data_IF_443736192583
#
_entry.id   IF_443736192583
#
_cell.length_a   1.000
_cell.length_b   1.000
_cell.length_c   1.000
_cell.angle_alpha   90.00
_cell.angle_beta   90.00
_cell.angle_gamma   90.00
#
_symmetry.space_group_name_H-M   'P 1'
#
loop_
_entity.id
_entity.type
_entity.pdbx_description
1 polymer ?
#
# COMPACT_ATOMS: atom_id res chain seq x y z
N UNK A 1 -33.94 7.40 24.01
CA UNK A 1 -33.64 7.63 22.42
C UNK A 1 -32.57 8.19 21.40
N UNK A 2 -32.37 9.45 21.78
CA UNK A 2 -31.31 11.13 21.16
C UNK A 2 -30.06 10.36 21.90
N UNK A 3 -29.72 9.80 23.30
CA UNK A 3 -28.66 8.99 23.50
C UNK A 3 -27.69 7.69 22.35
N UNK A 4 -28.93 7.12 22.17
CA UNK A 4 -28.62 5.49 21.44
C UNK A 4 -28.32 6.27 19.99
N UNK A 5 -29.27 7.14 19.41
CA UNK A 5 -28.66 7.50 18.25
C UNK A 5 -27.57 8.54 17.91
N UNK A 6 -27.50 9.39 19.05
CA UNK A 6 -25.61 10.07 18.62
C UNK A 6 -24.66 8.82 18.64
N UNK A 7 -24.68 7.77 19.48
CA UNK A 7 -23.72 6.88 19.91
C UNK A 7 -23.82 5.92 18.44
N UNK A 8 -24.71 5.76 17.84
CA UNK A 8 -24.98 5.13 16.47
C UNK A 8 -23.98 6.41 15.30
N UNK A 9 -24.45 7.08 15.64
CA UNK A 9 -23.87 8.16 14.53
C UNK A 9 -22.32 8.49 15.02
N UNK A 10 -21.45 8.37 15.92
CA UNK A 10 -20.57 8.15 16.14
C UNK A 10 -19.94 7.21 16.01
N UNK A 11 -20.15 5.64 15.93
CA UNK A 11 -19.62 4.65 16.21
C UNK A 11 -19.49 4.63 14.15
N UNK A 12 -20.79 5.43 13.32
CA UNK A 12 -20.50 5.06 12.11
C UNK A 12 -19.42 6.34 11.81
N UNK A 13 -19.31 7.26 12.18
CA UNK A 13 -18.05 8.09 11.62
C UNK A 13 -16.75 7.68 11.87
N UNK A 14 -16.77 6.78 13.12
CA UNK A 14 -15.43 6.20 13.65
C UNK A 14 -15.28 5.06 12.33
N UNK A 15 -15.78 4.33 12.23
CA UNK A 15 -15.80 3.23 10.76
C UNK A 15 -15.32 3.69 9.67
N UNK A 16 -15.73 5.09 9.28
CA UNK A 16 -15.70 5.94 8.46
C UNK A 16 -13.91 6.19 8.05
N UNK A 17 -13.76 6.64 9.27
CA UNK A 17 -12.20 7.23 9.97
C UNK A 17 -11.32 6.21 9.75
N UNK A 18 -11.68 5.16 9.85
CA UNK A 18 -10.73 4.40 10.50
C UNK A 18 -10.77 3.73 8.86
N UNK A 19 -11.81 3.29 8.03
CA UNK A 19 -11.57 2.82 6.59
C UNK A 19 -10.43 4.27 5.88
N UNK A 20 -10.92 5.03 5.70
CA UNK A 20 -9.60 6.50 5.49
C UNK A 20 -8.24 5.63 5.59
N UNK A 21 -8.04 5.68 7.07
CA UNK A 21 -6.66 5.48 7.47
C UNK A 21 -6.15 4.42 7.15
N UNK A 22 -7.08 2.97 6.99
CA UNK A 22 -6.61 1.76 6.16
C UNK A 22 -6.13 2.42 4.69
N UNK A 23 -6.94 2.92 3.78
CA UNK A 23 -6.52 3.93 2.73
C UNK A 23 -5.13 4.06 2.72
N UNK A 24 -5.21 5.15 3.52
CA UNK A 24 -3.59 6.04 3.37
C UNK A 24 -2.52 4.60 3.56
N UNK A 25 -3.16 4.19 4.46
CA UNK A 25 -1.53 2.85 5.07
C UNK A 25 -1.69 2.16 3.80
N UNK A 26 -2.70 1.57 2.86
CA UNK A 26 -2.81 0.73 1.84
C UNK A 26 -1.97 1.54 0.61
N UNK A 27 -2.47 2.56 0.10
CA UNK A 27 -2.64 3.29 -1.06
C UNK A 27 -0.92 4.21 -1.19
N UNK A 28 -0.58 5.04 0.25
CA UNK A 28 1.01 5.44 0.60
C UNK A 28 1.70 5.35 0.27
N UNK A 29 2.94 5.59 -0.14
CA UNK A 29 4.22 5.19 -0.13
C UNK A 29 5.06 4.61 1.19
N UNK A 30 5.38 3.85 1.80
CA UNK A 30 6.31 3.05 2.43
C UNK A 30 7.78 2.73 1.79
N UNK A 31 8.73 3.00 2.87
CA UNK A 31 9.96 2.66 2.39
C UNK A 31 10.57 1.38 2.83
N UNK A 32 11.34 0.74 2.55
CA UNK A 32 11.92 -0.40 3.59
C UNK A 32 13.44 -0.62 3.37
N UNK A 33 14.23 -0.52 3.65
CA UNK A 33 15.91 -1.31 3.27
C UNK A 33 15.37 -2.66 3.51
N UNK A 34 16.55 -2.97 2.17
CA UNK A 34 15.98 -4.26 1.57
C UNK A 34 17.23 -4.92 0.61
N UNK A 35 17.88 -5.81 0.75
CA UNK A 35 18.87 -6.42 -0.10
C UNK A 35 17.96 -7.14 -1.24
N UNK A 36 18.11 -7.28 -2.49
CA UNK A 36 17.85 -7.74 -3.82
C UNK A 36 18.85 -9.12 -3.68
N UNK A 37 17.73 -10.49 -3.84
CA UNK A 37 17.98 -11.78 -3.84
C UNK A 37 18.21 -12.23 -5.43
N UNK A 38 16.88 -11.79 -6.57
CA UNK A 38 16.84 -11.83 -7.58
C UNK A 38 15.19 -10.99 -8.01
N UNK A 39 15.06 -11.02 -9.73
CA UNK A 39 14.13 -11.01 -10.09
C UNK A 39 13.25 -12.18 -10.89
N UNK A 40 12.00 -12.04 -11.28
CA UNK A 40 11.09 -13.23 -11.69
C UNK A 40 9.96 -12.33 -12.46
N UNK A 41 10.14 -12.81 -13.57
CA UNK A 41 8.79 -12.47 -14.28
C UNK A 41 7.98 -13.76 -14.54
N UNK A 42 6.38 -13.43 -14.24
CA UNK A 42 5.54 -13.98 -14.41
C UNK A 42 4.55 -13.18 -15.65
N UNK A 43 4.07 -14.56 -16.47
CA UNK A 43 2.75 -14.23 -17.30
C UNK A 43 1.56 -14.86 -16.54
N UNK A 44 0.97 -13.51 -16.00
CA UNK A 44 -0.32 -13.44 -15.14
C UNK A 44 -1.57 -13.83 -16.31
N UNK A 45 -2.32 -14.67 -16.22
CA UNK A 45 -3.23 -14.71 -16.82
C UNK A 45 -4.57 -13.94 -15.76
N UNK A 46 -5.60 -13.16 -15.95
CA UNK A 46 -5.87 -12.34 -15.33
C UNK A 46 -7.79 -13.70 -14.81
N UNK A 47 -7.23 -14.55 -15.67
CA UNK A 47 -8.97 -15.22 -15.44
C UNK A 47 -8.26 -17.06 -14.97
N UNK A 48 -7.14 -17.49 -14.48
CA UNK A 48 -6.77 -18.82 -14.39
C UNK A 48 -7.39 -19.23 -12.89
N UNK A 49 -8.20 -18.32 -12.05
CA UNK A 49 -8.63 -19.01 -11.08
C UNK A 49 -10.51 -18.35 -10.74
N UNK A 50 -11.08 -17.85 -12.36
CA UNK A 50 -12.33 -17.56 -12.31
C UNK A 50 -13.08 -19.15 -13.10
N UNK A 51 -14.36 -19.61 -12.53
CA UNK A 51 -14.83 -21.05 -12.93
C UNK A 51 -15.70 -20.75 -14.40
N UNK A 52 -15.90 -19.66 -14.31
CA UNK A 52 -16.88 -19.44 -15.70
C UNK A 52 -16.79 -17.90 -16.59
N UNK A 53 -15.41 -18.05 -16.92
CA UNK A 53 -15.16 -17.22 -17.70
C UNK A 53 -14.19 -17.63 -19.19
N UNK A 54 -14.54 -18.11 -19.76
CA UNK A 54 -13.72 -18.73 -20.82
C UNK A 54 -13.77 -18.35 -21.95
N UNK A 55 -14.24 -16.54 -22.17
CA UNK A 55 -14.69 -16.13 -23.33
C UNK A 55 -13.99 -14.47 -23.51
N UNK A 56 -13.90 -14.08 -22.03
CA UNK A 56 -12.68 -12.75 -22.19
C UNK A 56 -11.24 -13.38 -21.97
N UNK A 57 -10.06 -13.19 -23.74
CA UNK A 57 -9.24 -13.02 -23.66
C UNK A 57 -9.15 -11.89 -22.93
N UNK A 58 -8.45 -11.77 -21.84
CA UNK A 58 -8.02 -11.05 -20.77
C UNK A 58 -6.58 -10.57 -21.19
N UNK A 59 -5.67 -9.71 -21.60
CA UNK A 59 -4.38 -9.49 -21.94
C UNK A 59 -3.90 -9.99 -20.76
N UNK A 60 -2.93 -11.22 -21.12
CA UNK A 60 -1.76 -11.55 -20.00
C UNK A 60 -1.01 -10.59 -19.97
N UNK A 61 -0.74 -10.29 -18.67
CA UNK A 61 -0.14 -9.18 -18.09
C UNK A 61 1.25 -9.85 -17.65
N UNK A 62 2.40 -9.26 -18.22
CA UNK A 62 3.89 -9.63 -17.66
C UNK A 62 3.54 -8.91 -15.99
N UNK A 63 3.73 -9.37 -15.31
CA UNK A 63 4.01 -9.18 -13.65
C UNK A 63 5.36 -9.76 -12.90
N UNK A 64 6.26 -8.43 -13.11
CA UNK A 64 7.64 -8.89 -12.19
C UNK A 64 7.19 -8.46 -10.89
N UNK A 65 8.41 -9.71 -10.72
CA UNK A 65 8.60 -10.16 -8.99
C UNK A 65 10.25 -9.85 -8.76
N UNK A 66 10.37 -8.62 -7.81
CA UNK A 66 11.24 -8.30 -6.95
C UNK A 66 11.38 -9.06 -5.54
N UNK A 67 12.82 -10.03 -5.29
CA UNK A 67 13.12 -10.51 -4.09
C UNK A 67 14.04 -10.32 -3.24
N UNK A 68 13.15 -10.01 -2.15
CA UNK A 68 14.28 -9.49 -0.89
C UNK A 68 14.33 -9.44 0.41
N UNK A 69 15.70 -9.91 0.89
CA UNK A 69 15.78 -10.11 2.18
C UNK A 69 16.45 -8.88 3.11
N UNK A 70 16.09 -8.91 4.43
CA UNK A 70 16.25 -7.92 5.42
C UNK A 70 17.83 -8.17 5.43
N UNK A 71 18.78 -7.09 5.61
CA UNK A 71 19.61 -6.81 5.53
C UNK A 71 20.41 -7.47 7.20
N UNK A 72 19.99 -7.32 7.98
CA UNK A 72 19.74 -8.19 9.42
C UNK A 72 19.39 -9.54 9.59
N UNK A 73 18.69 -9.88 8.57
CA UNK A 73 18.36 -11.30 8.97
C UNK A 73 18.01 -11.80 7.17
N UNK A 74 18.97 -12.77 7.46
CA UNK A 74 18.45 -13.21 5.83
C UNK A 74 17.51 -14.29 5.29
N UNK A 75 16.61 -15.14 6.51
CA UNK A 75 15.43 -15.86 6.47
C UNK A 75 14.72 -14.58 6.41
N UNK A 76 14.39 -12.96 6.83
CA UNK A 76 13.56 -12.62 6.38
C UNK A 76 13.25 -11.99 5.11
N UNK A 77 12.66 -12.81 4.49
CA UNK A 77 12.01 -12.54 3.05
C UNK A 77 11.11 -12.06 2.44
N UNK A 78 11.20 -10.90 2.15
CA UNK A 78 10.02 -9.87 1.40
C UNK A 78 10.07 -10.25 0.35
N UNK A 79 8.97 -10.18 -0.86
CA UNK A 79 8.73 -10.52 -2.34
C UNK A 79 7.76 -9.14 -2.48
N UNK A 80 8.36 -8.60 -3.54
CA UNK A 80 7.38 -7.50 -4.30
C UNK A 80 6.89 -7.45 -5.63
N UNK A 81 5.76 -7.26 -5.98
CA UNK A 81 5.54 -6.95 -6.91
C UNK A 81 5.74 -5.70 -7.62
N UNK A 82 6.19 -5.80 -8.88
CA UNK A 82 5.94 -4.87 -9.67
C UNK A 82 5.22 -4.41 -11.20
N UNK A 83 4.30 -4.19 -10.56
CA UNK A 83 3.37 -3.88 -12.48
C UNK A 83 3.44 -2.28 -12.06
N UNK A 84 2.81 -1.68 -13.79
CA UNK A 84 2.34 -0.75 -14.08
C UNK A 84 1.29 -0.43 -13.24
N UNK A 85 0.92 1.06 -12.85
CA UNK A 85 -0.33 1.13 -12.02
C UNK A 85 -1.52 1.59 -13.34
N UNK A 86 -0.69 2.38 -14.48
CA UNK A 86 -1.34 2.94 -15.14
C UNK A 86 -2.22 3.99 -15.08
N UNK A 87 -3.56 3.74 -15.08
CA UNK A 87 -4.64 4.39 -14.39
C UNK A 87 -5.28 4.07 -13.67
N UNK A 88 -5.19 3.26 -13.02
CA UNK A 88 -5.28 2.18 -11.96
C UNK A 88 -5.56 2.87 -10.07
N UNK A 89 -6.04 2.43 -9.89
CA UNK A 89 -5.97 2.68 -8.22
C UNK A 89 -4.76 1.90 -7.94
N UNK A 90 -3.63 2.74 -6.65
CA UNK A 90 -3.53 3.72 -6.83
C UNK A 90 -2.99 4.94 -7.53
N UNK A 91 -3.18 5.97 -7.98
CA UNK A 91 -3.25 6.70 -9.59
C UNK A 91 -1.88 7.02 -9.47
N UNK A 92 -0.64 6.58 -9.00
CA UNK A 92 0.68 6.71 -9.17
C UNK A 92 1.08 6.91 -10.77
N UNK A 93 0.53 6.34 -11.59
CA UNK A 93 0.68 6.51 -13.22
C UNK A 93 2.11 6.35 -13.22
N UNK A 94 2.13 5.04 -13.04
CA UNK A 94 3.23 4.17 -13.52
C UNK A 94 3.12 3.14 -14.59
N UNK A 95 4.68 3.30 -15.26
CA UNK A 95 4.46 2.73 -16.77
C UNK A 95 5.84 2.14 -16.64
N UNK A 96 6.86 2.31 -16.28
CA UNK A 96 8.42 1.41 -16.34
C UNK A 96 8.17 0.77 -15.14
N UNK A 97 7.24 -0.50 -15.11
CA UNK A 97 7.83 -1.82 -14.11
C UNK A 97 9.11 -2.50 -14.95
N UNK A 98 9.25 -2.40 -16.60
CA UNK A 98 10.32 -3.12 -17.25
C UNK A 98 11.82 -2.40 -17.00
N UNK A 99 11.19 -1.35 -16.50
CA UNK A 99 13.08 -0.73 -16.07
C UNK A 99 12.96 -0.68 -14.94
N UNK A 100 12.27 -0.64 -13.91
CA UNK A 100 12.12 -0.97 -12.24
C UNK A 100 13.26 -2.40 -12.59
N UNK A 101 12.44 -3.67 -13.03
CA UNK A 101 13.00 -4.87 -13.14
C UNK A 101 14.46 -4.96 -13.78
N UNK A 102 14.80 -3.99 -14.51
CA UNK A 102 16.20 -4.49 -14.91
C UNK A 102 17.22 -3.71 -14.07
N UNK A 103 16.72 -2.71 -13.53
CA UNK A 103 17.29 -1.96 -12.07
C UNK A 103 17.31 -3.16 -11.57
N UNK A 104 16.68 -3.42 -10.33
CA UNK A 104 16.67 -4.60 -9.89
C UNK A 104 17.76 -5.78 -10.20
N UNK A 105 17.57 -6.43 -11.45
CA UNK A 105 18.60 -6.99 -11.29
C UNK A 105 20.06 -6.51 -11.57
N UNK A 106 20.54 -5.19 -11.95
CA UNK A 106 21.45 -5.04 -11.73
C UNK A 106 22.26 -4.58 -10.44
N UNK A 107 20.69 -4.61 -9.58
CA UNK A 107 21.03 -4.29 -7.92
C UNK A 107 21.57 -5.29 -7.25
N UNK A 108 21.18 -6.73 -7.57
CA UNK A 108 21.35 -8.14 -7.16
C UNK A 108 22.38 -8.45 -6.05
N UNK A 109 22.27 -8.68 -4.48
CA UNK A 109 23.21 -8.76 -3.78
C UNK A 109 23.66 -7.33 -3.42
N UNK A 110 22.88 -6.44 -3.73
CA UNK A 110 23.29 -4.71 -2.91
C UNK A 110 22.03 -4.37 -2.16
N UNK A 111 22.31 -3.42 -0.98
CA UNK A 111 21.33 -3.18 -0.59
C UNK A 111 20.60 -1.50 -0.95
N UNK A 112 19.74 -1.71 -0.89
CA UNK A 112 18.79 -0.88 -1.92
C UNK A 112 17.23 -0.46 -0.52
N UNK A 113 17.01 1.10 -1.18
CA UNK A 113 15.52 1.41 -0.55
C UNK A 113 14.37 0.96 -1.10
N UNK A 114 13.46 0.14 -1.13
CA UNK A 114 12.41 0.30 -1.55
C UNK A 114 11.12 0.95 -1.38
N UNK A 115 10.76 1.89 -2.36
CA UNK A 115 9.41 2.73 -2.43
C UNK A 115 8.68 1.58 -2.58
N UNK A 116 7.52 1.19 -1.72
CA UNK A 116 6.65 0.68 -2.26
C UNK A 116 5.10 0.68 -1.74
N UNK A 117 3.82 0.32 -2.28
CA UNK A 117 2.80 0.57 -1.63
C UNK A 117 2.05 -0.77 -1.71
N UNK A 118 0.76 -1.04 -0.71
CA UNK A 118 -0.16 -1.82 -0.63
C UNK A 118 0.65 -2.96 0.55
N UNK A 119 -0.13 -3.93 1.12
CA UNK A 119 0.48 -4.61 2.18
C UNK A 119 1.13 -6.29 1.63
N UNK A 120 2.00 -6.96 2.54
CA UNK A 120 1.91 -8.20 2.56
C UNK A 120 1.04 -8.85 3.03
N UNK A 121 0.46 -10.06 2.46
CA UNK A 121 -0.70 -11.26 3.23
C UNK A 121 -1.04 -12.31 2.23
N UNK A 122 0.15 -13.16 2.78
CA UNK A 122 0.28 -14.40 2.70
C UNK A 122 -0.86 -14.96 2.12
N UNK A 123 -2.00 -15.09 3.03
CA UNK A 123 -3.26 -16.07 2.53
C UNK A 123 -3.97 -15.54 1.36
N UNK A 124 -4.21 -14.55 1.24
CA UNK A 124 -4.82 -13.42 -0.29
C UNK A 124 -3.64 -13.73 -1.29
N UNK A 125 -2.52 -14.10 -1.17
CA UNK A 125 -1.50 -13.76 -2.05
C UNK A 125 -1.00 -12.41 -2.83
N UNK A 126 -1.45 -11.66 -1.57
CA UNK A 126 -1.14 -10.14 -1.70
C UNK A 126 0.18 -9.62 -1.80
N UNK A 127 0.90 -9.08 -2.55
CA UNK A 127 2.18 -8.40 -2.89
C UNK A 127 2.06 -7.17 -2.41
N UNK A 128 3.16 -6.20 -1.79
CA UNK A 128 3.31 -4.76 -1.90
C UNK A 128 3.92 -4.66 -3.43
N UNK A 129 3.47 -3.43 -3.97
CA UNK A 129 3.21 -3.19 -5.06
C UNK A 129 5.14 -2.18 -5.02
N UNK A 130 6.06 -2.52 -5.98
CA UNK A 130 7.50 -1.20 -5.47
C UNK A 130 6.50 -0.48 -6.87
N UNK A 131 7.08 1.02 -6.13
CA UNK A 131 7.39 2.31 -6.96
C UNK A 131 8.46 2.71 -7.54
N UNK A 132 9.66 2.61 -6.37
CA UNK A 132 10.64 2.88 -7.05
C UNK A 132 11.89 2.03 -6.12
N UNK A 133 13.49 1.92 -6.73
CA UNK A 133 14.17 1.41 -6.22
C UNK A 133 15.45 2.47 -5.79
N UNK A 134 16.29 2.67 -4.72
CA UNK A 134 17.36 3.48 -4.25
C UNK A 134 18.46 2.87 -3.95
N UNK A 135 19.64 2.45 -4.80
CA UNK A 135 20.65 1.84 -3.95
C UNK A 135 21.08 2.90 -2.94
N UNK A 136 21.44 2.06 -1.99
CA UNK A 136 21.73 2.68 -0.92
C UNK A 136 23.39 2.87 -0.51
N UNK A 137 23.99 4.21 -0.01
CA UNK A 137 25.73 3.65 0.59
C UNK A 137 25.54 3.31 1.70
N UNK A 138 26.19 3.06 2.48
CA UNK A 138 26.04 2.86 4.16
C UNK A 138 26.32 4.14 4.67
N UNK A 139 26.25 5.25 4.85
CA UNK A 139 25.79 6.33 5.24
C UNK A 139 24.34 7.12 4.63
N UNK A 140 23.82 6.17 4.09
CA UNK A 140 22.36 6.69 3.17
C UNK A 140 21.29 6.68 4.67
N UNK A 141 20.43 7.50 4.96
CA UNK A 141 19.22 7.48 5.53
C UNK A 141 18.16 6.89 4.81
N UNK A 142 17.26 6.40 5.22
CA UNK A 142 16.15 5.33 5.10
C UNK A 142 15.02 6.61 4.85
N UNK A 143 14.57 6.81 3.49
CA UNK A 143 13.36 7.91 3.15
C UNK A 143 12.30 7.97 4.12
N UNK A 144 11.18 8.86 4.79
CA UNK A 144 10.96 8.54 5.62
C UNK A 144 9.47 9.49 4.62
N UNK A 145 7.99 8.70 4.87
CA UNK A 145 6.73 8.93 4.22
C UNK A 145 5.85 9.82 4.85
N UNK A 146 6.59 10.92 4.69
CA UNK A 146 5.88 12.43 5.66
C UNK A 146 4.86 12.79 4.89
N UNK A 147 4.28 12.68 4.12
CA UNK A 147 3.29 12.96 3.25
C UNK A 147 2.09 12.13 3.92
N UNK A 148 2.40 10.43 3.83
CA UNK A 148 1.46 9.74 4.89
C UNK A 148 1.31 10.20 6.49
N UNK A 149 2.59 10.99 6.81
CA UNK A 149 2.06 11.39 8.67
C UNK A 149 1.34 12.33 8.48
N UNK A 150 1.43 13.35 7.34
CA UNK A 150 0.76 14.90 7.36
C UNK A 150 -1.35 14.20 7.19
N UNK A 151 -1.20 12.89 6.37
CA UNK A 151 -2.74 12.39 6.25
C UNK A 151 -3.14 11.95 7.18
N UNK A 152 -2.54 11.13 8.16
CA UNK A 152 -2.69 10.38 8.65
C UNK A 152 -3.18 11.94 10.53
N UNK A 153 -2.54 12.98 10.65
CA UNK A 153 -2.11 13.80 11.27
C UNK A 153 -4.01 14.91 10.85
N UNK A 154 -4.13 14.77 9.48
CA UNK A 154 -4.83 15.60 9.27
C UNK A 154 -6.28 14.95 8.86
N UNK A 155 -6.45 13.51 9.02
CA UNK A 155 -7.40 12.48 9.66
C UNK A 155 -8.15 12.37 10.80
N UNK A 156 -7.12 12.61 11.84
CA UNK A 156 -7.05 12.46 13.02
C UNK A 156 -7.65 14.06 13.88
N UNK A 157 -7.18 14.40 13.41
CA UNK A 157 -8.11 15.95 13.85
C UNK A 157 -9.16 16.13 13.08
N UNK A 158 -9.43 15.85 11.67
CA UNK A 158 -10.82 15.84 11.00
C UNK A 158 -11.96 15.15 11.75
N UNK A 159 -11.63 14.11 12.58
CA UNK A 159 -12.14 13.15 13.48
C UNK A 159 -12.39 13.41 14.99
N UNK A 160 -11.65 14.65 14.95
CA UNK A 160 -11.51 14.97 16.79
C UNK A 160 -12.98 16.58 16.51
N UNK A 161 -12.47 17.13 15.11
CA UNK A 161 -13.47 17.95 15.10
C UNK A 161 -14.80 17.37 14.53
N UNK A 162 -15.02 16.70 14.16
CA UNK A 162 -16.27 16.42 13.59
C UNK A 162 -17.04 15.21 14.79
N UNK A 163 -16.05 14.66 15.76
CA UNK A 163 -16.56 14.11 17.09
C UNK A 163 -17.40 14.78 17.65
N UNK A 164 -16.52 15.85 18.09
CA UNK A 164 -17.02 17.20 18.94
C UNK A 164 -18.52 17.96 18.64
N UNK A 165 -18.53 17.69 17.15
CA UNK A 165 -19.65 18.80 16.63
C UNK A 165 -20.91 17.62 16.52
N UNK A 166 -20.78 16.16 16.43
CA UNK A 166 -21.29 15.37 17.08
C UNK A 166 -22.24 15.99 18.38
N UNK A 167 -20.83 15.42 19.49
CA UNK A 167 -21.37 15.38 20.70
C UNK A 167 -22.18 17.09 20.98
N UNK A 168 -21.77 17.64 20.34
CA UNK A 168 -22.43 19.62 20.93
C UNK A 168 -23.70 19.89 20.41
N UNK A 169 -23.69 18.85 18.79
CA UNK A 169 -25.19 18.95 18.21
C UNK A 169 -26.28 18.41 18.93
N UNK A 170 -25.62 17.03 19.79
CA UNK A 170 -26.89 16.32 20.43
C UNK A 170 -27.15 16.53 21.79
N UNK A 171 -26.33 17.32 22.63
CA UNK A 171 -26.49 18.17 24.10
C UNK A 171 -27.40 19.40 23.64
N UNK A 172 -27.27 19.89 22.71
CA UNK A 172 -28.69 21.09 22.26
C UNK A 172 -29.89 20.73 21.75
N UNK A 173 -30.33 19.30 21.94
CA UNK A 173 -31.07 18.95 21.73
C UNK A 173 -32.04 17.93 22.88
N UNK A 174 -31.03 18.04 23.86
CA UNK A 174 -31.73 17.54 25.12
C UNK A 174 -32.10 18.35 25.95
N UNK A 175 -32.30 19.74 26.18
CA UNK A 175 -33.55 20.76 26.32
C UNK A 175 -34.46 20.55 25.67
#
# INVERSE_FOLDING_TARGET
>A
MIKFVRNVVLFILTAIFLVLMLLVSYCMPHYSVAVISGVEVKRMNENENTPNNKEVKTLARDVYFVQTYDPKDQKSVTVYRNEDTRFGFPFYFKFNSADISALAQSLVNQQVEVQYYGWRINLFNMFPNVIFLKPLKESDEMSKPVFSWILYILLLVGFFISARSVCTLFKGKAH
#
